data_IF_231882626875
#
_entry.id   IF_231882626875
#
_cell.length_a   1.000
_cell.length_b   1.000
_cell.length_c   1.000
_cell.angle_alpha   90.00
_cell.angle_beta   90.00
_cell.angle_gamma   90.00
#
_symmetry.space_group_name_H-M   'P 1'
#
loop_
_entity.id
_entity.type
_entity.pdbx_description
1 polymer ?
#
# COMPACT_ATOMS: atom_id res chain seq x y z
N UNK A 1 -10.54 -15.14 -5.68
CA UNK A 1 -9.84 -14.07 -6.37
C UNK A 1 -8.87 -13.54 -6.23
N UNK A 2 -7.80 -13.43 -6.40
CA UNK A 2 -6.55 -13.15 -5.55
C UNK A 2 -6.51 -11.99 -6.11
N UNK A 3 -6.34 -10.97 -5.69
CA UNK A 3 -6.82 -9.48 -5.93
C UNK A 3 -5.21 -8.55 -6.04
N UNK A 4 -4.39 -9.00 -5.36
CA UNK A 4 -2.87 -8.76 -4.72
C UNK A 4 -1.94 -9.40 -5.43
N UNK A 5 -2.06 -10.22 -6.22
CA UNK A 5 -0.69 -10.47 -7.13
C UNK A 5 0.16 -8.91 -7.81
N UNK A 6 0.45 -8.00 -7.25
CA UNK A 6 1.55 -7.12 -7.46
C UNK A 6 2.74 -7.05 -6.89
N UNK A 7 3.45 -7.98 -8.28
CA UNK A 7 4.87 -7.79 -8.18
C UNK A 7 5.04 -6.90 -8.50
N UNK A 8 6.41 -5.74 -7.77
CA UNK A 8 7.17 -4.87 -7.92
C UNK A 8 8.44 -5.31 -9.48
N UNK A 9 8.38 -4.75 -10.16
CA UNK A 9 8.97 -4.77 -11.47
C UNK A 9 10.36 -4.74 -11.13
N UNK A 10 11.31 -5.50 -11.20
CA UNK A 10 12.78 -5.27 -10.64
C UNK A 10 13.51 -3.94 -11.73
N UNK A 11 13.66 -3.43 -10.75
CA UNK A 11 14.31 -1.91 -11.98
C UNK A 11 15.70 -2.69 -12.21
N UNK A 12 15.73 -2.63 -13.42
CA UNK A 12 17.30 -3.16 -13.84
C UNK A 12 18.10 -1.46 -14.02
N UNK A 13 19.75 -1.68 -13.89
CA UNK A 13 20.38 -0.70 -13.72
C UNK A 13 20.26 0.20 -15.50
N UNK A 14 19.59 -0.55 -16.51
CA UNK A 14 19.22 0.71 -17.95
C UNK A 14 17.98 1.32 -17.45
N UNK A 15 17.26 1.16 -16.93
CA UNK A 15 16.03 2.01 -16.26
C UNK A 15 16.38 3.17 -15.66
N UNK A 16 17.36 3.99 -16.01
CA UNK A 16 18.17 5.34 -14.94
C UNK A 16 17.60 6.46 -16.19
N UNK A 17 16.86 6.11 -17.09
CA UNK A 17 16.29 7.69 -17.49
C UNK A 17 14.79 7.89 -17.14
N UNK A 18 14.40 6.82 -16.05
CA UNK A 18 12.94 8.02 -15.53
C UNK A 18 13.03 9.53 -14.89
N UNK A 19 12.18 10.05 -15.41
CA UNK A 19 12.48 11.35 -15.25
C UNK A 19 11.74 11.43 -13.94
N UNK A 20 12.30 12.10 -13.09
CA UNK A 20 11.48 12.08 -11.89
C UNK A 20 10.59 13.08 -11.68
N UNK A 21 9.32 13.06 -11.66
CA UNK A 21 8.31 13.79 -11.64
C UNK A 21 7.87 14.39 -9.94
N UNK A 22 8.42 15.48 -9.71
CA UNK A 22 7.90 15.74 -8.82
C UNK A 22 6.43 16.29 -8.66
N UNK A 23 5.44 15.61 -7.98
CA UNK A 23 4.22 15.62 -7.32
C UNK A 23 4.16 16.18 -6.22
N UNK A 24 3.53 17.62 -6.18
CA UNK A 24 2.84 17.76 -4.56
C UNK A 24 1.66 17.44 -4.25
N UNK A 25 1.53 16.30 -3.41
CA UNK A 25 0.68 16.05 -2.67
C UNK A 25 -0.41 16.83 -2.11
N UNK A 26 -2.06 17.24 -2.43
CA UNK A 26 -2.67 18.46 -2.54
C UNK A 26 -3.33 18.00 -0.92
N UNK A 27 -3.35 16.67 -0.49
CA UNK A 27 -3.82 16.18 0.69
C UNK A 27 -3.06 16.64 1.97
N UNK A 28 -1.39 16.50 1.66
CA UNK A 28 -0.33 16.93 2.49
C UNK A 28 0.34 18.33 2.49
N UNK A 29 0.53 18.53 0.97
CA UNK A 29 1.73 19.63 0.47
C UNK A 29 2.76 19.04 0.24
N UNK A 30 3.05 17.66 0.41
CA UNK A 30 4.59 17.51 0.70
C UNK A 30 4.90 17.48 -0.75
N UNK A 31 6.21 17.54 -1.38
CA UNK A 31 7.30 16.91 -3.00
C UNK A 31 7.04 15.35 -2.76
N UNK A 32 6.25 14.36 -3.13
CA UNK A 32 6.71 12.88 -3.26
C UNK A 32 7.55 13.24 -4.98
N UNK A 33 9.03 12.09 -5.13
CA UNK A 33 8.73 12.42 -6.09
C UNK A 33 9.12 10.67 -6.62
N UNK A 34 8.67 10.70 -8.02
CA UNK A 34 7.99 9.39 -8.50
C UNK A 34 8.44 9.16 -9.67
N UNK A 35 8.89 8.33 -10.21
CA UNK A 35 8.80 7.71 -11.64
C UNK A 35 7.87 7.92 -12.25
N UNK A 36 7.55 8.68 -13.46
CA UNK A 36 6.42 8.13 -14.45
C UNK A 36 5.69 7.00 -14.12
N UNK A 37 5.88 5.97 -14.43
CA UNK A 37 5.99 4.62 -14.42
C UNK A 37 4.95 4.10 -12.78
N UNK A 38 5.84 4.53 -11.73
CA UNK A 38 5.38 4.61 -10.29
C UNK A 38 4.10 5.14 -10.15
N UNK A 39 4.04 6.98 -10.78
CA UNK A 39 2.85 7.58 -10.38
C UNK A 39 1.78 6.75 -11.48
N UNK A 40 2.12 6.58 -12.61
CA UNK A 40 0.99 6.01 -13.71
C UNK A 40 0.23 4.32 -13.11
N UNK A 41 1.07 3.82 -12.39
CA UNK A 41 1.09 2.37 -11.51
C UNK A 41 0.02 2.71 -9.98
N UNK A 42 0.05 4.05 -9.31
CA UNK A 42 -0.23 4.39 -8.25
C UNK A 42 -1.98 4.95 -9.30
N UNK A 43 -2.03 5.83 -10.23
CA UNK A 43 -3.47 6.03 -10.76
C UNK A 43 -4.13 5.16 -10.54
N UNK A 44 -3.62 4.18 -11.37
CA UNK A 44 -4.66 3.12 -12.29
C UNK A 44 -5.05 2.04 -11.01
N UNK A 45 -4.02 2.13 -9.53
CA UNK A 45 -4.51 1.13 -8.38
C UNK A 45 -5.61 1.96 -7.82
N UNK A 46 -5.51 3.28 -8.10
CA UNK A 46 -6.66 3.95 -7.35
C UNK A 46 -7.84 3.93 -7.97
N UNK A 47 -7.97 3.95 -8.86
CA UNK A 47 -9.36 3.91 -9.93
C UNK A 47 -9.40 2.47 -9.56
N UNK A 48 -8.84 1.04 -9.95
CA UNK A 48 -9.52 0.23 -9.49
C UNK A 48 -9.76 -0.21 -8.39
N UNK A 49 -9.34 0.39 -7.55
CA UNK A 49 -9.65 0.20 -6.10
C UNK A 49 -11.04 1.26 -6.12
N UNK A 50 -11.18 2.10 -5.94
CA UNK A 50 -12.21 2.77 -5.60
C UNK A 50 -13.28 2.19 -6.55
N UNK A 51 -13.26 1.71 -7.52
CA UNK A 51 -14.49 1.09 -8.73
C UNK A 51 -14.96 -0.25 -7.84
N UNK A 52 -13.52 -1.17 -7.38
CA UNK A 52 -14.23 -2.35 -6.75
C UNK A 52 -14.72 -2.20 -5.17
N UNK A 53 -14.77 -0.81 -4.46
CA UNK A 53 -15.60 -0.28 -3.43
C UNK A 53 -17.27 0.40 -3.74
N UNK A 54 -17.56 0.28 -5.03
CA UNK A 54 -18.79 0.71 -5.92
C UNK A 54 -19.72 1.77 -4.96
N UNK A 55 -18.49 3.25 -4.71
CA UNK A 55 -19.04 4.35 -3.95
C UNK A 55 -20.18 4.38 -4.27
N UNK A 56 -21.32 5.15 -3.79
CA UNK A 56 -22.14 6.10 -4.03
C UNK A 56 -22.19 6.75 -3.31
N UNK A 57 -22.25 8.21 -3.69
CA UNK A 57 -22.25 9.68 -3.25
C UNK A 57 -20.79 10.58 -2.78
N UNK A 58 -20.70 11.30 -2.33
CA UNK A 58 -19.10 12.05 -2.58
C UNK A 58 -18.16 11.36 -1.10
N UNK A 59 -19.18 11.51 0.04
CA UNK A 59 -18.56 10.51 1.29
C UNK A 59 -18.18 9.56 0.94
N UNK A 60 -18.71 8.12 0.22
CA UNK A 60 -18.48 7.03 0.09
C UNK A 60 -17.13 7.16 -1.20
N UNK A 61 -17.18 8.61 -2.00
CA UNK A 61 -15.95 8.14 -2.89
C UNK A 61 -14.57 8.82 -2.23
N UNK A 62 -14.62 9.31 -1.45
CA UNK A 62 -13.44 10.12 -0.51
C UNK A 62 -13.26 9.17 0.36
N UNK A 63 -13.88 8.48 1.03
CA UNK A 63 -13.78 7.03 1.97
C UNK A 63 -12.87 5.68 0.96
N UNK A 64 -13.44 5.94 -0.02
CA UNK A 64 -12.61 4.67 -0.93
C UNK A 64 -11.30 5.07 -1.56
N UNK A 65 -11.08 6.76 -1.96
CA UNK A 65 -10.17 6.83 -2.51
C UNK A 65 -8.74 6.73 -1.27
N UNK A 66 -9.43 7.71 0.04
CA UNK A 66 -8.04 7.23 1.53
C UNK A 66 -8.31 5.92 1.57
N UNK A 67 -8.88 4.96 1.33
CA UNK A 67 -8.87 3.15 1.81
C UNK A 67 -7.67 3.06 0.69
N UNK A 68 -7.78 3.48 -0.61
CA UNK A 68 -6.85 3.61 -1.84
C UNK A 68 -5.64 3.58 -1.40
N UNK A 69 -5.98 4.67 -1.03
CA UNK A 69 -4.00 5.92 -0.55
C UNK A 69 -3.76 4.63 0.54
N UNK A 70 -3.98 4.58 1.35
CA UNK A 70 -3.77 3.81 2.64
C UNK A 70 -3.51 2.30 2.53
N UNK A 71 -4.10 1.79 1.89
CA UNK A 71 -3.74 0.29 0.42
C UNK A 71 -2.51 0.30 -0.01
N UNK A 72 -2.27 1.55 -1.04
CA UNK A 72 -1.08 1.63 -1.67
C UNK A 72 0.54 1.80 -0.78
N UNK A 73 -0.45 3.02 0.29
CA UNK A 73 0.90 2.95 1.35
C UNK A 73 1.09 1.72 1.86
N UNK A 74 0.41 1.05 2.29
CA UNK A 74 1.08 -0.40 3.23
C UNK A 74 1.55 -1.16 2.59
N UNK A 75 1.51 -1.28 1.26
CA UNK A 75 2.11 -2.05 0.07
C UNK A 75 3.69 -1.88 -0.31
N UNK A 76 3.57 -0.24 -0.19
CA UNK A 76 5.24 0.32 -0.26
C UNK A 76 5.89 0.01 0.80
N UNK A 77 5.74 0.21 2.19
CA UNK A 77 6.36 -0.21 3.25
C UNK A 77 6.08 -1.52 3.44
N UNK A 78 6.11 -2.14 3.24
CA UNK A 78 6.03 -3.85 3.03
C UNK A 78 7.33 -4.24 1.75
N UNK A 79 7.11 -3.38 0.84
CA UNK A 79 8.20 -3.42 -0.27
C UNK A 79 9.66 -3.18 0.44
N UNK A 80 9.67 -1.71 1.02
CA UNK A 80 10.66 -0.77 1.53
C UNK A 80 11.08 -2.10 2.57
N UNK A 81 10.85 -2.60 3.37
CA UNK A 81 11.40 -3.38 4.78
C UNK A 81 11.73 -4.89 3.70
N UNK A 82 11.14 -5.28 2.66
CA UNK A 82 11.65 -6.36 2.02
C UNK A 82 13.19 -5.95 1.35
N UNK A 83 13.19 -4.49 0.73
CA UNK A 83 14.26 -4.17 0.62
C UNK A 83 15.56 -4.10 1.27
N UNK A 84 14.95 -3.60 2.34
CA UNK A 84 16.16 -3.17 3.54
C UNK A 84 16.40 -4.62 3.78
N UNK A 85 16.02 -5.80 4.16
CA UNK A 85 16.68 -6.77 4.27
C UNK A 85 17.22 -7.40 2.98
N UNK A 86 17.09 -7.24 1.68
CA UNK A 86 17.91 -7.67 0.38
C UNK A 86 19.06 -6.58 0.74
N UNK A 87 19.21 -5.31 0.99
CA UNK A 87 20.29 -4.91 1.01
C UNK A 87 21.01 -5.00 1.69
N UNK A 88 21.15 -5.72 3.39
CA UNK A 88 21.41 -6.68 4.12
C UNK A 88 22.87 -7.77 3.84
N UNK A 89 22.04 -8.07 2.35
CA UNK A 89 22.91 -9.33 1.43
C UNK A 89 23.98 -8.49 1.09
N UNK A 90 24.09 -7.04 0.91
CA UNK A 90 25.36 -6.66 0.13
C UNK A 90 26.31 -6.21 0.86
N UNK A 91 25.64 -6.22 2.59
CA UNK A 91 27.19 -5.09 3.32
C UNK A 91 27.95 -6.64 3.95
N UNK A 92 29.48 -5.85 4.21
CA UNK A 92 30.40 -6.53 4.68
C UNK A 92 30.15 -7.61 5.74
N UNK A 93 29.78 -7.29 6.37
CA UNK A 93 28.97 -8.46 7.71
C UNK A 93 28.08 -9.32 6.55
N UNK A 94 27.36 -9.81 5.78
CA UNK A 94 26.95 -10.64 4.64
C UNK A 94 27.87 -12.09 4.21
N UNK A 95 29.00 -11.56 4.66
CA UNK A 95 30.04 -12.76 4.12
C UNK A 95 30.24 -13.29 5.26
N UNK A 96 29.66 -13.99 6.24
CA UNK A 96 29.77 -15.05 6.85
C UNK A 96 29.61 -16.14 6.21
N UNK A 97 30.70 -17.20 6.23
CA UNK A 97 30.11 -18.03 5.69
C UNK A 97 29.38 -19.09 6.45
N UNK A 98 28.35 -19.76 6.38
CA UNK A 98 27.67 -20.99 6.57
C UNK A 98 27.54 -21.96 5.81
N UNK A 99 27.17 -23.34 6.19
CA UNK A 99 27.43 -24.29 5.59
C UNK A 99 25.94 -24.33 5.06
N UNK A 100 24.94 -23.78 5.48
CA UNK A 100 23.61 -23.88 4.40
C UNK A 100 22.94 -22.57 4.24
N UNK A 101 22.90 -22.23 3.01
CA UNK A 101 21.97 -20.83 2.32
C UNK A 101 21.07 -20.56 2.85
N UNK A 102 19.72 -21.14 3.79
CA UNK A 102 18.89 -20.78 4.51
C UNK A 102 19.49 -20.20 5.81
N UNK A 103 20.69 -21.02 6.54
CA UNK A 103 20.93 -20.42 7.81
C UNK A 103 21.43 -18.89 7.41
N UNK A 104 22.15 -19.04 6.14
CA UNK A 104 23.04 -17.77 5.92
C UNK A 104 22.11 -16.25 6.00
N UNK A 105 20.75 -16.94 5.17
CA UNK A 105 19.89 -15.94 4.94
C UNK A 105 19.34 -15.44 6.21
N UNK A 106 19.07 -16.34 7.33
CA UNK A 106 18.69 -15.72 8.41
C UNK A 106 19.10 -15.06 8.94
N UNK A 107 20.21 -15.29 9.56
CA UNK A 107 21.50 -14.53 9.75
C UNK A 107 21.47 -13.20 9.25
N UNK A 108 21.27 -12.94 8.05
CA UNK A 108 21.73 -11.81 7.57
C UNK A 108 20.78 -10.91 7.72
N UNK A 109 19.43 -11.15 7.91
CA UNK A 109 18.22 -10.74 8.30
C UNK A 109 18.24 -10.27 9.87
N UNK A 110 19.05 -11.36 10.79
CA UNK A 110 18.75 -10.97 12.07
C UNK A 110 20.24 -9.62 12.60
N UNK A 111 21.32 -9.62 11.79
CA UNK A 111 22.18 -8.60 11.44
C UNK A 111 22.08 -7.47 10.97
N UNK A 112 20.92 -7.73 9.58
CA UNK A 112 19.96 -6.04 9.55
C UNK A 112 19.38 -5.55 10.56
N UNK A 113 18.34 -6.39 11.24
CA UNK A 113 17.30 -5.85 12.03
C UNK A 113 18.70 -5.50 13.86
N UNK A 114 19.59 -6.02 13.82
CA UNK A 114 20.85 -5.84 15.01
C UNK A 114 21.23 -4.33 14.75
N UNK A 115 21.63 -3.91 13.52
CA UNK A 115 21.97 -2.57 12.93
C UNK A 115 21.42 -1.68 13.09
N UNK A 116 20.07 -1.70 12.40
CA UNK A 116 18.92 -0.47 12.41
C UNK A 116 18.03 -0.93 12.99
N UNK A 117 17.51 -1.23 14.27
CA UNK A 117 16.23 -1.32 15.02
C UNK A 117 15.64 -0.68 15.02
N UNK A 118 16.07 0.60 15.07
CA UNK A 118 15.57 2.74 14.94
C UNK A 118 14.54 2.24 13.69
N UNK A 119 15.09 1.97 12.97
CA UNK A 119 14.96 2.52 11.62
C UNK A 119 13.30 1.48 11.19
N UNK A 120 13.57 0.37 11.28
CA UNK A 120 12.23 -1.17 11.48
C UNK A 120 11.42 -0.86 12.61
N UNK A 121 11.88 -0.16 13.35
CA UNK A 121 10.60 0.31 14.66
C UNK A 121 10.08 1.26 14.34
N UNK A 122 10.42 2.33 13.15
CA UNK A 122 9.53 3.31 12.81
C UNK A 122 8.65 3.02 11.61
N UNK A 123 8.90 1.94 10.93
CA UNK A 123 8.33 1.05 9.66
C UNK A 123 7.33 0.31 10.47
N UNK A 124 7.52 -0.11 11.19
CA UNK A 124 6.46 -1.08 11.83
C UNK A 124 5.28 -0.23 12.60
N UNK A 125 5.80 0.60 13.19
CA UNK A 125 4.85 1.75 13.76
C UNK A 125 3.81 2.64 12.64
N UNK A 126 4.77 2.98 11.69
CA UNK A 126 4.20 3.42 10.10
C UNK A 126 2.62 3.33 9.53
N UNK A 127 3.46 1.40 9.43
CA UNK A 127 2.59 0.70 8.81
C UNK A 127 1.30 0.53 9.80
N UNK A 128 1.64 0.08 11.37
CA UNK A 128 0.38 0.27 12.38
C UNK A 128 -0.56 1.05 12.46
N UNK A 129 0.02 2.33 12.33
CA UNK A 129 -1.11 3.45 11.93
C UNK A 129 -1.84 3.53 10.62
N UNK A 130 -1.16 3.32 9.56
CA UNK A 130 -1.98 2.82 8.36
C UNK A 130 -2.90 2.29 8.28
N UNK A 131 -3.02 0.95 8.88
CA UNK A 131 -3.38 0.20 9.17
C UNK A 131 -5.15 0.07 9.74
N UNK A 132 -4.35 0.78 11.18
CA UNK A 132 -5.51 1.36 12.02
C UNK A 132 -6.47 2.23 11.30
N UNK A 133 -5.98 3.52 10.42
CA UNK A 133 -6.55 4.65 9.81
C UNK A 133 -8.03 3.88 8.44
N UNK A 134 -6.89 2.61 7.73
CA UNK A 134 -7.75 1.69 6.89
C UNK A 134 -8.70 1.15 6.95
N UNK A 135 -8.17 0.41 8.83
CA UNK A 135 -9.59 -0.39 9.67
C UNK A 135 -10.79 0.72 9.53
N UNK A 136 -10.42 2.29 9.98
CA UNK A 136 -11.62 3.03 10.34
C UNK A 136 -12.38 3.29 10.00
N UNK A 137 -11.69 3.87 8.29
CA UNK A 137 -12.56 3.96 6.85
C UNK A 137 -12.83 3.19 6.53
N UNK A 138 -12.56 1.73 6.58
CA UNK A 138 -13.51 0.50 5.80
C UNK A 138 -14.43 0.10 6.93
N UNK A 139 -14.60 0.57 8.07
CA UNK A 139 -16.14 0.39 9.13
C UNK A 139 -16.81 1.24 8.40
N UNK A 140 -16.32 2.87 8.66
CA UNK A 140 -17.32 3.66 8.42
C UNK A 140 -17.94 3.82 6.87
N UNK A 141 -16.87 3.09 5.92
CA UNK A 141 -17.26 2.76 4.42
C UNK A 141 -18.80 1.46 4.38
N UNK A 142 -18.32 0.29 5.03
CA UNK A 142 -19.35 -0.49 5.52
C UNK A 142 -20.75 -0.37 5.93
N UNK A 143 -20.47 0.70 7.19
CA UNK A 143 -21.56 1.38 7.77
C UNK A 143 -22.58 2.11 6.99
N UNK A 144 -22.28 2.86 5.67
CA UNK A 144 -22.73 4.22 5.11
C UNK A 144 -23.57 2.94 3.63
N UNK A 145 -22.93 1.67 3.54
CA UNK A 145 -23.18 1.26 2.37
C UNK A 145 -24.61 0.40 2.59
N UNK A 146 -24.26 0.08 4.09
CA UNK A 146 -25.19 -1.16 4.69
C UNK A 146 -26.63 -0.40 5.40
N UNK A 147 -26.57 1.10 5.63
CA UNK A 147 -27.16 1.90 5.74
C UNK A 147 -28.27 2.63 4.59
N UNK A 148 -27.86 2.37 2.94
CA UNK A 148 -28.30 2.64 2.20
C UNK A 148 -29.52 1.87 1.47
N UNK A 149 -28.90 0.56 1.86
CA UNK A 149 -29.58 -1.40 1.16
C UNK A 149 -31.28 -1.15 1.59
N UNK A 150 -31.53 -0.98 2.86
CA UNK A 150 -32.35 -1.16 3.36
C UNK A 150 -33.41 0.18 2.67
N UNK A 151 -33.45 1.28 2.43
CA UNK A 151 -33.75 2.55 1.59
C UNK A 151 -34.23 2.06 -0.15
N UNK A 152 -33.19 1.69 -0.66
CA UNK A 152 -33.56 1.37 -1.83
C UNK A 152 -34.67 0.29 -1.71
N UNK A 153 -34.14 -0.97 -0.73
CA UNK A 153 -34.89 -1.93 -1.06
C UNK A 153 -36.71 -1.34 -1.05
N UNK A 154 -36.95 -0.88 0.36
CA UNK A 154 -38.27 0.12 0.20
C UNK A 154 -38.65 0.66 -1.03
N UNK A 155 -37.82 1.60 -1.72
CA UNK A 155 -38.28 2.65 -3.00
C UNK A 155 -38.33 1.34 -3.79
N UNK A 156 -38.09 -0.16 -4.58
CA UNK A 156 -38.28 -0.60 -4.96
C UNK A 156 -39.44 -1.41 -5.05
N UNK A 157 -39.76 -1.68 -3.88
CA UNK A 157 -41.19 -2.79 -3.53
C UNK A 157 -42.24 -1.17 -3.87
N UNK A 158 -42.23 -0.10 -3.48
CA UNK A 158 -43.16 0.98 -3.54
C UNK A 158 -43.61 1.30 -5.20
N UNK A 159 -42.28 0.97 -5.78
CA UNK A 159 -42.26 1.51 -7.68
C UNK A 159 -43.15 0.08 -8.14
N UNK A 160 -43.02 -1.14 -7.56
CA UNK A 160 -43.38 -2.37 -7.88
C UNK A 160 -44.56 -2.40 -7.72
N UNK A 161 -45.38 -1.32 -6.63
CA UNK A 161 -46.98 -1.34 -6.51
C UNK A 161 -47.67 -0.12 -6.75
N UNK A 162 -47.34 0.60 -7.67
CA UNK A 162 -47.82 1.53 -8.19
C UNK A 162 -48.00 1.33 -10.05
#
# INVERSE_FOLDING_TARGET
MNIFNWRPKTITLDDQKSVLIGRRDPATGQSVLRTESDADAHRRFIVEYVAACKPDGMIEIQLAQRLAQDSWRINRIKAVEENIFALGHSEPWAKIKTAHPEIHAAMVQALTFRNDPKLLAYISLYEQRLTKNFQINLSMLKKLQSSRQPVLAKEKVMTAAA
#
